data_IF_623645587441
#
_entry.id   IF_623645587441
#
_cell.length_a   1.000
_cell.length_b   1.000
_cell.length_c   1.000
_cell.angle_alpha   90.00
_cell.angle_beta   90.00
_cell.angle_gamma   90.00
#
_symmetry.space_group_name_H-M   'P 1'
#
loop_
_entity.id
_entity.type
_entity.pdbx_description
1 polymer ?
#
# COMPACT_ATOMS: atom_id res chain seq x y z
N UNK A 1 44.67 -33.95 61.92
CA UNK A 1 44.37 -34.71 60.81
C UNK A 1 42.80 -34.05 60.55
N UNK A 2 42.67 -33.36 60.11
CA UNK A 2 41.11 -33.04 59.46
C UNK A 2 41.14 -31.80 58.63
N UNK A 3 41.53 -31.52 57.26
CA UNK A 3 40.88 -30.63 56.37
C UNK A 3 41.78 -30.76 55.16
N UNK A 4 40.41 -31.96 54.41
CA UNK A 4 40.80 -32.09 52.91
C UNK A 4 39.40 -32.56 52.69
N UNK A 5 38.18 -32.55 53.32
CA UNK A 5 37.12 -33.03 52.70
C UNK A 5 35.95 -31.72 51.87
N UNK A 6 36.77 -30.37 52.15
CA UNK A 6 35.22 -29.55 52.27
C UNK A 6 35.57 -28.91 50.78
N UNK A 7 36.73 -28.85 50.11
CA UNK A 7 37.09 -28.34 48.37
C UNK A 7 36.26 -28.74 47.34
N UNK A 8 35.82 -30.02 47.57
CA UNK A 8 35.38 -31.46 46.45
C UNK A 8 33.52 -30.58 46.28
N UNK A 9 33.35 -30.00 47.13
CA UNK A 9 32.15 -29.74 47.17
C UNK A 9 31.60 -28.69 46.49
N UNK A 10 32.33 -27.36 46.80
CA UNK A 10 32.18 -26.23 46.56
C UNK A 10 32.52 -26.32 44.70
N UNK A 11 32.86 -27.09 44.52
CA UNK A 11 33.60 -27.04 43.02
C UNK A 11 32.27 -28.05 42.28
N UNK A 12 31.72 -28.90 42.61
CA UNK A 12 30.96 -29.30 41.80
C UNK A 12 29.49 -28.00 41.81
N UNK A 13 29.25 -27.36 43.29
CA UNK A 13 28.56 -26.67 42.98
C UNK A 13 28.28 -25.30 42.03
N UNK A 14 29.53 -24.96 42.12
CA UNK A 14 29.94 -23.82 40.59
C UNK A 14 29.62 -23.92 39.30
N UNK A 15 30.24 -25.54 39.19
CA UNK A 15 29.69 -25.77 38.11
C UNK A 15 28.15 -26.01 37.34
N UNK A 16 27.35 -26.35 38.51
CA UNK A 16 26.00 -26.40 37.93
C UNK A 16 25.42 -25.08 37.65
N UNK A 17 26.03 -24.33 38.67
CA UNK A 17 25.74 -22.85 38.67
C UNK A 17 25.74 -22.43 36.99
N UNK A 18 27.06 -22.56 36.79
CA UNK A 18 27.81 -22.08 36.04
C UNK A 18 26.67 -22.16 34.45
N UNK A 19 26.27 -23.69 34.37
CA UNK A 19 25.40 -24.28 33.69
C UNK A 19 24.01 -23.56 33.16
N UNK A 20 23.39 -23.27 34.47
CA UNK A 20 22.21 -22.67 34.58
C UNK A 20 22.43 -21.13 33.81
N UNK A 21 23.07 -20.52 34.40
CA UNK A 21 23.65 -19.45 34.12
C UNK A 21 23.62 -18.84 32.49
N UNK A 22 24.58 -19.75 32.04
CA UNK A 22 24.66 -19.48 30.62
C UNK A 22 23.02 -20.45 29.52
N UNK A 23 22.34 -21.11 30.47
CA UNK A 23 21.01 -21.62 29.51
C UNK A 23 20.13 -20.35 30.12
N UNK A 24 19.86 -19.75 30.74
CA UNK A 24 19.08 -18.76 31.02
C UNK A 24 19.54 -17.11 30.39
N UNK A 25 20.61 -16.81 29.84
CA UNK A 25 21.27 -16.18 29.06
C UNK A 25 20.63 -16.54 27.86
N UNK A 26 20.72 -17.58 27.15
CA UNK A 26 20.22 -17.71 25.73
C UNK A 26 18.63 -17.59 25.86
N UNK A 27 17.95 -17.97 26.43
CA UNK A 27 16.63 -17.61 26.69
C UNK A 27 16.29 -16.08 26.79
N UNK A 28 16.93 -15.46 27.41
CA UNK A 28 16.99 -13.89 26.92
C UNK A 28 17.34 -13.47 25.86
N UNK A 29 18.09 -14.23 24.67
CA UNK A 29 18.34 -13.20 23.28
C UNK A 29 17.57 -13.62 22.61
N UNK A 30 16.35 -14.36 22.60
CA UNK A 30 15.11 -14.99 22.24
C UNK A 30 13.88 -13.75 22.54
N UNK A 31 14.28 -12.29 22.55
CA UNK A 31 13.52 -10.97 22.16
C UNK A 31 12.53 -11.77 21.09
N UNK A 32 11.56 -11.41 21.27
CA UNK A 32 10.53 -11.67 19.93
C UNK A 32 10.66 -10.72 18.77
N UNK A 33 11.24 -11.81 17.96
CA UNK A 33 11.49 -10.99 16.76
C UNK A 33 10.38 -10.09 16.32
N UNK A 34 10.52 -8.70 16.76
CA UNK A 34 9.88 -7.93 15.86
C UNK A 34 9.44 -7.91 15.00
N UNK A 35 8.34 -8.49 14.62
CA UNK A 35 7.85 -8.66 13.00
C UNK A 35 8.06 -7.57 12.59
N UNK A 36 8.59 -7.18 11.49
CA UNK A 36 9.15 -6.14 11.04
C UNK A 36 7.90 -4.87 10.96
N UNK A 37 8.15 -4.28 12.23
CA UNK A 37 6.73 -3.29 11.97
C UNK A 37 6.49 -2.32 10.39
N UNK A 38 4.96 -2.89 10.25
CA UNK A 38 5.02 -2.46 8.75
C UNK A 38 4.69 -1.28 8.89
N UNK A 39 5.95 -0.99 7.59
CA UNK A 39 6.52 0.38 7.25
C UNK A 39 5.39 1.25 7.29
N UNK A 40 4.38 0.86 7.04
CA UNK A 40 3.03 1.72 6.36
C UNK A 40 1.84 1.35 7.88
N UNK A 41 2.62 1.27 9.08
CA UNK A 41 1.55 0.95 9.96
C UNK A 41 0.96 2.66 10.65
N UNK A 42 -0.15 2.84 10.62
CA UNK A 42 -0.70 3.88 10.79
C UNK A 42 -0.93 4.69 9.73
N UNK A 43 -0.89 3.51 7.66
CA UNK A 43 -1.17 4.87 6.73
C UNK A 43 -2.95 4.18 7.04
N UNK A 44 -4.21 4.76 6.30
CA UNK A 44 -5.15 4.13 6.16
C UNK A 44 -4.89 3.34 5.06
N UNK A 45 -5.47 2.42 5.14
CA UNK A 45 -5.30 1.22 4.09
C UNK A 45 -6.88 0.89 4.09
N UNK A 46 -7.93 1.46 3.13
CA UNK A 46 -9.42 0.72 3.57
C UNK A 46 -9.35 -0.78 2.71
N UNK A 47 -10.35 -2.00 4.11
CA UNK A 47 -10.09 -3.04 3.80
C UNK A 47 -11.01 -3.06 2.92
N UNK A 48 -11.40 -3.61 1.67
CA UNK A 48 -12.41 -3.63 0.23
C UNK A 48 -13.74 -4.41 0.73
N UNK A 49 -14.87 -3.94 0.70
CA UNK A 49 -16.00 -4.29 1.15
C UNK A 49 -16.51 -5.38 0.02
N UNK A 50 -16.13 -4.93 -1.29
CA UNK A 50 -16.53 -5.47 -2.24
C UNK A 50 -15.45 -5.48 -3.63
N UNK A 51 -15.09 -6.83 -4.21
CA UNK A 51 -14.47 -6.76 -5.50
C UNK A 51 -14.55 -7.05 -7.06
N UNK A 52 -13.86 -6.48 -7.83
CA UNK A 52 -14.06 -6.56 -9.42
C UNK A 52 -12.53 -6.85 -9.79
N UNK A 53 -13.25 -7.62 -10.87
CA UNK A 53 -11.62 -7.62 -12.33
C UNK A 53 -11.68 -6.80 -13.65
N UNK A 54 -11.22 -6.13 -13.91
CA UNK A 54 -11.23 -5.42 -14.76
C UNK A 54 -9.76 -5.46 -16.14
N UNK A 55 -10.20 -6.46 -17.35
CA UNK A 55 -9.96 -6.90 -18.37
C UNK A 55 -9.23 -5.53 -19.12
N UNK A 56 -8.07 -5.05 -19.00
CA UNK A 56 -7.66 -3.62 -19.48
C UNK A 56 -7.37 -3.90 -21.14
N UNK A 57 -7.47 -3.17 -22.30
CA UNK A 57 -7.30 -2.92 -23.25
C UNK A 57 -6.22 -2.79 -23.54
N UNK A 58 -5.54 -1.95 -22.63
CA UNK A 58 -4.12 -1.89 -22.52
C UNK A 58 -2.96 -2.78 -22.35
N UNK A 59 -1.69 -2.66 -22.72
CA UNK A 59 -0.68 -2.99 -22.23
C UNK A 59 0.26 -2.27 -21.67
N UNK A 60 1.06 -2.49 -20.83
CA UNK A 60 2.10 -1.75 -19.65
C UNK A 60 3.21 -0.67 -20.47
N UNK A 61 3.08 0.37 -20.59
CA UNK A 61 4.23 1.12 -21.46
C UNK A 61 5.68 0.56 -20.50
N UNK A 62 6.93 0.39 -21.69
CA UNK A 62 8.15 0.14 -21.25
C UNK A 62 8.39 0.97 -20.15
N UNK A 63 8.62 2.22 -20.49
CA UNK A 63 8.83 3.04 -18.86
C UNK A 63 7.95 3.46 -18.24
N UNK A 64 7.13 2.39 -17.67
CA UNK A 64 6.24 2.09 -16.49
C UNK A 64 6.97 1.66 -15.36
N UNK A 65 7.64 2.41 -14.27
CA UNK A 65 8.20 1.95 -13.36
C UNK A 65 7.66 2.93 -11.87
N UNK A 66 8.09 2.13 -10.75
CA UNK A 66 7.72 2.68 -9.23
C UNK A 66 8.10 4.29 -9.49
N UNK A 67 8.95 5.05 -10.20
CA UNK A 67 8.65 6.39 -9.77
C UNK A 67 7.97 6.95 -10.65
N UNK A 68 7.57 6.30 -11.83
CA UNK A 68 6.57 7.08 -12.99
C UNK A 68 5.25 6.95 -12.24
N UNK A 69 4.83 5.80 -11.29
CA UNK A 69 3.51 5.90 -10.79
C UNK A 69 3.21 6.74 -9.43
N UNK A 70 4.26 7.03 -8.67
CA UNK A 70 4.10 8.11 -7.73
C UNK A 70 4.32 9.31 -8.69
N UNK A 71 5.03 9.38 -9.39
CA UNK A 71 5.67 10.76 -10.22
C UNK A 71 3.58 11.58 -10.65
N UNK A 72 2.96 10.18 -11.14
CA UNK A 72 1.43 10.47 -12.06
C UNK A 72 0.75 10.98 -11.23
N UNK A 73 0.78 10.12 -9.58
CA UNK A 73 -0.01 10.35 -8.15
C UNK A 73 0.20 11.85 -7.98
N UNK A 74 1.66 12.19 -7.78
CA UNK A 74 1.61 13.36 -7.65
C UNK A 74 1.31 14.55 -8.39
N UNK A 75 1.53 14.27 -9.33
CA UNK A 75 1.05 15.58 -10.87
C UNK A 75 -0.22 15.82 -10.48
N UNK A 76 -1.09 15.05 -11.00
CA UNK A 76 -2.72 14.93 -10.62
C UNK A 76 -3.12 15.27 -9.28
N UNK A 77 -2.27 15.40 -8.29
CA UNK A 77 -2.94 16.10 -6.70
C UNK A 77 -2.53 17.54 -7.07
N UNK A 78 -1.44 17.44 -7.15
CA UNK A 78 -0.91 19.03 -7.58
C UNK A 78 -1.94 19.75 -8.37
N UNK A 79 -1.77 19.44 -9.25
CA UNK A 79 -2.57 19.76 -10.43
C UNK A 79 -4.40 20.06 -9.80
N UNK A 80 -4.45 19.06 -9.08
CA UNK A 80 -5.99 19.24 -8.66
C UNK A 80 -5.98 20.17 -7.35
N UNK A 81 -4.99 20.55 -7.02
CA UNK A 81 -4.89 21.93 -5.35
C UNK A 81 -4.58 23.01 -6.20
N UNK A 82 -4.31 23.13 -7.46
CA UNK A 82 -3.54 24.21 -7.95
C UNK A 82 -4.49 25.14 -9.02
N UNK A 83 -5.42 24.38 -9.70
CA UNK A 83 -6.37 24.51 -10.51
C UNK A 83 -8.11 25.02 -9.95
N UNK A 84 -8.12 24.48 -8.56
CA UNK A 84 -9.20 24.77 -8.48
C UNK A 84 -9.17 25.60 -6.89
N UNK A 85 -9.94 26.46 -6.97
CA UNK A 85 -10.27 27.51 -5.68
C UNK A 85 -11.19 26.31 -4.38
N UNK A 86 -11.62 25.46 -5.15
CA UNK A 86 -12.23 25.00 -4.10
C UNK A 86 -11.14 23.28 -3.55
N UNK A 87 -11.75 23.17 -2.36
CA UNK A 87 -10.50 21.50 -1.43
C UNK A 87 -11.45 20.58 -2.50
N UNK A 88 -10.37 20.16 -2.94
CA UNK A 88 -10.26 18.70 -3.53
C UNK A 88 -11.23 17.62 -2.72
N UNK A 89 -12.18 17.06 -3.45
CA UNK A 89 -13.51 16.32 -3.19
C UNK A 89 -12.55 15.17 -3.01
N UNK A 90 -11.66 14.21 -3.21
CA UNK A 90 -11.14 12.94 -3.26
C UNK A 90 -9.44 13.33 -2.93
N UNK A 91 -8.38 12.10 -2.22
CA UNK A 91 -6.93 12.65 -2.36
C UNK A 91 -7.06 11.08 -3.24
N UNK A 92 -5.57 11.14 -3.47
CA UNK A 92 -4.87 9.91 -4.43
C UNK A 92 -3.32 9.67 -3.85
N UNK A 93 -3.51 8.33 -4.00
CA UNK A 93 -2.21 7.63 -3.14
C UNK A 93 -2.06 5.98 -3.78
N UNK A 94 -0.35 5.76 -3.83
CA UNK A 94 -0.08 4.65 -4.20
C UNK A 94 0.40 4.12 -3.47
N UNK A 95 0.42 2.59 -3.47
CA UNK A 95 0.78 1.72 -2.43
C UNK A 95 1.66 0.68 -2.87
N UNK A 96 1.79 0.19 -2.15
CA UNK A 96 2.73 -1.67 -2.82
C UNK A 96 4.06 -1.31 -2.71
N UNK A 97 5.08 -2.33 -2.52
CA UNK A 97 6.43 -2.22 -2.59
C UNK A 97 6.93 -1.25 -4.11
N UNK A 98 5.80 -1.61 -4.99
CA UNK A 98 6.00 -0.71 -6.28
C UNK A 98 5.90 0.06 -6.78
N UNK A 99 4.75 0.46 -5.47
CA UNK A 99 3.69 1.60 -5.96
C UNK A 99 2.30 1.17 -6.98
N UNK A 100 2.15 -0.20 -7.24
CA UNK A 100 1.50 -0.68 -7.98
C UNK A 100 0.16 -0.47 -7.65
N UNK A 101 -0.40 -0.44 -6.84
CA UNK A 101 -1.75 -0.03 -5.88
C UNK A 101 -2.02 1.32 -5.77
N UNK A 102 -3.12 2.10 -6.37
CA UNK A 102 -3.96 3.04 -6.88
C UNK A 102 -4.69 3.13 -5.41
N UNK A 103 -4.75 3.89 -4.32
CA UNK A 103 -6.02 4.22 -4.11
C UNK A 103 -6.58 5.68 -3.78
N UNK A 104 -8.24 5.72 -3.95
CA UNK A 104 -8.65 7.02 -4.36
C UNK A 104 -9.78 7.01 -2.85
N UNK A 105 -9.76 8.19 -2.33
CA UNK A 105 -10.05 8.36 -1.43
C UNK A 105 -10.90 9.69 -0.92
N UNK A 106 -12.28 9.37 -0.60
CA UNK A 106 -13.32 10.44 -0.57
C UNK A 106 -12.96 11.55 0.75
N UNK A 107 -12.57 12.54 0.43
CA UNK A 107 -12.29 13.60 1.38
C UNK A 107 -13.87 14.23 2.07
N UNK A 108 -14.73 14.52 1.71
CA UNK A 108 -16.00 15.12 2.18
C UNK A 108 -17.20 14.23 1.51
N UNK A 109 -18.16 14.05 2.97
CA UNK A 109 -19.23 13.70 2.55
C UNK A 109 -19.31 11.99 2.15
N UNK A 110 -20.68 11.81 2.08
CA UNK A 110 -20.71 10.89 0.78
C UNK A 110 -20.89 10.55 -0.25
N UNK A 111 -20.04 11.20 -0.92
CA UNK A 111 -19.54 11.41 -2.68
C UNK A 111 -19.26 10.00 -3.13
N UNK A 112 -18.50 9.07 -2.53
CA UNK A 112 -17.74 7.78 -2.89
C UNK A 112 -18.51 6.91 -2.01
N UNK A 113 -19.77 6.78 -1.44
CA UNK A 113 -19.87 5.46 -0.67
C UNK A 113 -20.96 4.53 -1.30
N UNK A 114 -20.96 4.23 -2.44
CA UNK A 114 -21.73 3.69 -2.92
C UNK A 114 -20.61 3.42 -4.43
N UNK A 115 -20.99 1.83 -5.13
CA UNK A 115 -20.67 1.64 -6.36
C UNK A 115 -21.05 2.43 -7.57
N UNK A 116 -22.63 2.87 -7.81
CA UNK A 116 -22.60 4.14 -8.54
C UNK A 116 -22.06 5.39 -8.68
N UNK A 117 -21.99 5.86 -7.65
CA UNK A 117 -20.98 7.49 -7.26
C UNK A 117 -19.41 7.14 -7.11
N UNK A 118 -18.67 5.94 -7.08
CA UNK A 118 -17.63 5.48 -7.46
C UNK A 118 -17.87 5.33 -9.04
N UNK A 119 -18.12 4.65 -9.79
CA UNK A 119 -18.54 4.22 -10.87
C UNK A 119 -19.06 5.90 -11.79
N UNK A 120 -19.23 6.83 -11.10
CA UNK A 120 -19.28 8.14 -11.60
C UNK A 120 -17.86 8.94 -11.39
N UNK A 121 -17.52 8.89 -10.55
CA UNK A 121 -16.00 8.83 -10.50
C UNK A 121 -15.19 8.60 -11.56
N UNK A 122 -14.58 7.49 -11.54
CA UNK A 122 -14.04 6.39 -12.74
C UNK A 122 -14.55 6.95 -13.78
N UNK A 123 -15.70 7.31 -14.11
CA UNK A 123 -16.08 7.95 -15.99
C UNK A 123 -15.58 9.43 -15.97
N UNK A 124 -16.21 10.31 -14.58
CA UNK A 124 -15.12 11.67 -14.64
C UNK A 124 -13.35 11.62 -15.36
N UNK A 125 -12.88 10.86 -14.14
CA UNK A 125 -11.51 10.32 -14.76
C UNK A 125 -11.52 9.97 -15.88
N UNK A 126 -11.91 9.03 -17.09
CA UNK A 126 -11.80 8.50 -17.99
C UNK A 126 -12.03 10.01 -18.86
N UNK A 127 -12.81 10.63 -18.40
CA UNK A 127 -13.11 12.43 -19.64
C UNK A 127 -11.66 13.00 -19.61
N UNK A 128 -11.29 13.13 -18.59
CA UNK A 128 -9.74 13.73 -17.90
C UNK A 128 -8.69 13.02 -18.43
N UNK A 129 -8.46 11.56 -18.65
CA UNK A 129 -7.67 10.70 -19.38
C UNK A 129 -7.65 10.96 -20.83
N UNK A 130 -8.70 11.39 -21.30
CA UNK A 130 -9.03 11.04 -23.03
C UNK A 130 -8.78 12.36 -23.25
N UNK A 131 -8.20 13.61 -22.64
CA UNK A 131 -7.69 14.92 -22.67
C UNK A 131 -6.13 14.94 -22.42
N UNK A 132 -5.61 13.64 -22.14
CA UNK A 132 -4.39 13.53 -22.31
C UNK A 132 -3.39 13.79 -23.57
N UNK A 133 -2.62 14.25 -23.36
CA UNK A 133 -1.18 13.87 -24.40
C UNK A 133 -1.36 12.22 -25.15
N UNK A 134 -1.02 11.69 -24.01
CA UNK A 134 -0.67 10.17 -24.15
C UNK A 134 -1.66 9.42 -25.13
N UNK A 135 -3.03 9.90 -24.45
CA UNK A 135 -4.20 9.38 -24.88
C UNK A 135 -4.28 9.69 -26.51
N UNK A 136 -3.93 11.13 -26.73
CA UNK A 136 -4.43 11.42 -28.30
C UNK A 136 -2.99 10.82 -29.44
N UNK A 137 -1.78 11.21 -28.75
CA UNK A 137 -0.74 10.61 -29.63
C UNK A 137 -0.72 8.58 -30.02
N UNK A 138 -1.17 8.09 -28.89
CA UNK A 138 -1.73 7.45 -29.18
C UNK A 138 -3.33 6.34 -29.91
N UNK A 139 -3.75 7.31 -30.01
CA UNK A 139 -5.71 7.80 -30.95
C UNK A 139 -6.17 6.56 -30.21
N UNK A 140 -6.12 6.38 -28.80
CA UNK A 140 -7.13 6.06 -28.41
C UNK A 140 -8.00 6.17 -27.23
N UNK A 141 -8.44 7.62 -27.30
CA UNK A 141 -9.06 8.21 -26.60
C UNK A 141 -10.42 7.73 -26.35
N UNK A 142 -10.67 7.09 -27.90
CA UNK A 142 -12.08 6.81 -27.75
C UNK A 142 -12.47 5.55 -27.28
N UNK A 143 -11.39 4.57 -27.52
CA UNK A 143 -11.29 3.34 -26.68
C UNK A 143 -11.41 3.14 -25.24
N UNK A 144 -10.06 4.06 -24.68
CA UNK A 144 -9.51 3.65 -23.75
C UNK A 144 -10.50 4.46 -22.55
N UNK A 145 -10.29 3.70 -21.45
CA UNK A 145 -11.10 4.05 -19.86
C UNK A 145 -9.50 5.10 -18.46
N UNK A 146 -10.15 5.36 -17.51
CA UNK A 146 -8.92 5.87 -16.93
C UNK A 146 -8.26 4.18 -16.05
N UNK A 147 -9.22 3.01 -16.40
CA UNK A 147 -8.54 1.45 -16.01
C UNK A 147 -7.43 1.60 -16.70
N UNK A 148 -7.35 1.44 -17.95
CA UNK A 148 -6.81 1.26 -19.23
C UNK A 148 -5.26 2.48 -19.04
N UNK A 149 -5.79 3.31 -18.79
CA UNK A 149 -4.67 4.12 -18.49
C UNK A 149 -3.48 3.69 -16.91
N UNK A 150 -4.46 3.32 -15.73
CA UNK A 150 -3.97 3.06 -14.89
C UNK A 150 -2.89 1.73 -15.53
N UNK A 151 -3.21 0.71 -16.23
CA UNK A 151 -2.68 -0.65 -16.76
C UNK A 151 -1.46 -0.11 -17.54
N UNK A 152 -1.68 1.21 -18.21
CA UNK A 152 -0.41 1.57 -19.01
C UNK A 152 0.37 2.24 -18.29
N UNK A 153 0.59 2.80 -17.31
CA UNK A 153 1.25 2.96 -16.07
C UNK A 153 1.50 2.02 -15.15
N UNK A 154 1.22 0.74 -15.24
CA UNK A 154 1.71 0.03 -14.40
C UNK A 154 0.65 -0.34 -12.77
N UNK A 155 -0.07 0.18 -12.49
CA UNK A 155 -1.00 -0.36 -12.27
C UNK A 155 -1.82 -1.71 -11.85
N UNK A 156 -1.65 -2.06 -10.89
CA UNK A 156 -2.38 -3.77 -11.25
C UNK A 156 -3.80 -3.36 -10.06
N UNK A 157 -3.42 -2.82 -9.43
CA UNK A 157 -4.78 -1.96 -8.36
C UNK A 157 -5.35 -0.94 -8.54
N UNK A 158 -6.88 -0.30 -8.46
CA UNK A 158 -7.55 0.56 -8.42
C UNK A 158 -8.91 0.24 -6.52
N UNK A 159 -8.04 1.55 -6.15
CA UNK A 159 -9.18 1.00 -4.66
C UNK A 159 -10.38 2.33 -4.36
N UNK A 160 -11.16 2.39 -4.53
CA UNK A 160 -11.96 3.34 -4.37
C UNK A 160 -12.77 3.27 -2.63
N UNK A 161 -12.69 4.48 -1.96
CA UNK A 161 -12.84 4.74 -1.07
C UNK A 161 -13.93 5.94 -0.70
N UNK A 162 -14.89 5.46 0.50
CA UNK A 162 -15.02 7.15 1.15
C UNK A 162 -14.41 7.60 2.22
N UNK A 163 -13.69 7.10 2.45
CA UNK A 163 -12.72 6.89 4.02
C UNK A 163 -13.01 6.08 5.32
N UNK A 164 -14.33 5.76 5.15
CA UNK A 164 -15.38 5.25 6.00
C UNK A 164 -15.39 3.83 6.06
N UNK A 165 -16.59 3.49 5.09
CA UNK A 165 -17.15 2.26 5.37
C UNK A 165 -17.12 1.54 4.48
N UNK A 166 -16.90 2.21 2.74
CA UNK A 166 -17.29 1.90 1.27
C UNK A 166 -15.39 2.07 1.34
N UNK A 167 -14.98 0.62 0.39
CA UNK A 167 -14.05 0.40 -0.10
C UNK A 167 -14.61 -0.56 -1.22
N UNK A 168 -14.11 -0.30 -2.98
CA UNK A 168 -14.13 -1.28 -3.39
C UNK A 168 -12.85 -1.08 -3.89
N UNK A 169 -12.67 -2.39 -4.67
CA UNK A 169 -11.19 -2.62 -5.25
C UNK A 169 -11.65 -3.09 -6.44
N UNK A 170 -10.62 -2.42 -7.41
CA UNK A 170 -10.61 -3.38 -8.86
C UNK A 170 -9.24 -4.00 -8.79
N UNK A 171 -8.97 -5.00 -9.57
CA UNK A 171 -7.96 -5.90 -9.61
C UNK A 171 -7.70 -5.58 -11.62
N UNK A 172 -6.41 -4.94 -12.15
CA UNK A 172 -6.52 -4.15 -13.36
C UNK A 172 -5.62 -5.52 -14.01
N UNK A 173 -5.80 -6.31 -15.08
CA UNK A 173 -5.32 -7.52 -15.42
C UNK A 173 -5.40 -6.83 -16.89
#
# INVERSE_FOLDING_TARGET
MRRSADLGENMRYSRVLSVFALGALVLLTMGPVAGAADRHAGYYYPKPDTRETYSARASQLPEASRRSRIAFVTHVMNEMIRTNPYPPQYAMFSKGAEAEKMIIVGLYGDGFNTRYRMRALLAMLTAVARATPLFKEERVEDYFTFLDLCKMLGFRQLTVSDGRKFAHQIKIE
#
